data_IF_789798772791
#
_entry.id   IF_789798772791
#
_cell.length_a   1.000
_cell.length_b   1.000
_cell.length_c   1.000
_cell.angle_alpha   90.00
_cell.angle_beta   90.00
_cell.angle_gamma   90.00
#
_symmetry.space_group_name_H-M   'P 1'
#
loop_
_entity.id
_entity.type
_entity.pdbx_description
1 polymer ?
#
# COMPACT_ATOMS: atom_id res chain seq x y z
N UNK A 1 -4.40 -15.22 5.57
CA UNK A 1 -2.98 -15.16 4.83
C UNK A 1 -1.88 -15.39 5.70
N UNK A 2 -1.56 -15.13 6.89
CA UNK A 2 -0.34 -15.13 7.78
C UNK A 2 -0.17 -16.58 8.17
N UNK A 3 -1.02 -16.75 8.60
CA UNK A 3 -1.34 -18.58 8.89
C UNK A 3 -0.87 -19.38 8.07
N UNK A 4 -1.54 -18.90 6.66
CA UNK A 4 -1.22 -19.76 5.81
C UNK A 4 0.21 -20.15 5.22
N UNK A 5 0.69 -18.78 5.45
CA UNK A 5 2.44 -18.95 5.10
C UNK A 5 3.18 -19.71 5.73
N UNK A 6 2.81 -19.90 7.09
CA UNK A 6 3.92 -20.15 8.11
C UNK A 6 3.49 -21.70 8.30
N UNK A 7 2.37 -22.46 7.78
CA UNK A 7 1.77 -23.56 7.55
C UNK A 7 3.14 -23.83 5.98
N UNK A 8 3.45 -23.24 5.39
CA UNK A 8 4.16 -23.70 3.83
C UNK A 8 6.11 -23.25 4.45
N UNK A 9 6.10 -23.61 5.97
CA UNK A 9 7.38 -23.18 6.43
C UNK A 9 8.51 -22.12 5.64
N UNK A 10 7.46 -21.08 5.32
CA UNK A 10 8.03 -19.90 4.90
C UNK A 10 8.13 -19.15 6.06
N UNK A 11 9.33 -18.32 6.54
CA UNK A 11 8.84 -17.25 7.48
C UNK A 11 9.26 -15.97 6.83
N UNK A 12 7.23 -15.17 6.45
CA UNK A 12 7.86 -13.74 6.29
C UNK A 12 8.69 -12.75 7.26
N UNK A 13 8.76 -12.37 6.64
CA UNK A 13 8.83 -10.60 7.43
C UNK A 13 7.88 -10.01 7.52
N UNK A 14 7.29 -9.51 8.63
CA UNK A 14 6.46 -8.93 9.20
C UNK A 14 6.90 -7.49 9.31
N UNK A 15 6.03 -6.72 8.91
CA UNK A 15 6.04 -5.18 9.14
C UNK A 15 4.53 -4.79 9.35
N UNK A 16 4.84 -4.04 10.77
CA UNK A 16 3.91 -3.35 11.11
C UNK A 16 3.72 -2.01 10.36
N UNK A 17 3.10 -1.75 9.39
CA UNK A 17 3.23 -0.83 8.31
C UNK A 17 2.22 0.32 8.68
N UNK A 18 1.58 0.45 9.85
CA UNK A 18 1.29 1.27 10.72
C UNK A 18 2.14 2.06 12.13
N UNK A 19 3.16 1.48 12.27
CA UNK A 19 3.37 1.91 13.56
C UNK A 19 5.47 2.51 12.47
N UNK A 20 5.69 1.62 11.52
CA UNK A 20 6.92 1.46 10.66
C UNK A 20 6.46 1.81 9.42
N UNK A 21 6.01 2.89 8.96
CA UNK A 21 5.61 3.23 7.51
C UNK A 21 6.77 2.76 6.66
N UNK A 22 6.60 2.13 5.19
CA UNK A 22 7.66 2.09 4.49
C UNK A 22 7.99 3.76 3.74
N UNK A 23 9.12 3.72 3.55
CA UNK A 23 9.52 5.10 2.63
C UNK A 23 8.03 4.99 1.19
N UNK A 24 8.61 6.02 0.09
CA UNK A 24 8.33 6.40 -0.64
C UNK A 24 8.92 5.29 -1.58
N UNK A 25 10.01 5.23 -1.93
CA UNK A 25 11.10 4.29 -2.49
C UNK A 25 10.75 2.54 -2.68
N UNK A 26 10.20 2.84 -1.08
CA UNK A 26 10.27 1.06 -1.15
C UNK A 26 8.31 0.60 -1.47
N UNK A 27 7.56 2.02 -1.60
CA UNK A 27 6.24 1.52 -2.16
C UNK A 27 6.05 1.50 -3.56
N UNK A 28 7.14 2.47 -4.01
CA UNK A 28 6.65 2.04 -5.42
C UNK A 28 7.37 0.81 -6.14
N UNK A 29 8.73 0.46 -5.34
CA UNK A 29 8.99 -0.50 -5.60
C UNK A 29 8.13 -1.69 -5.83
N UNK A 30 7.09 -2.04 -4.52
CA UNK A 30 6.16 -2.90 -4.22
C UNK A 30 5.12 -2.71 -5.55
N UNK A 31 4.18 -1.60 -5.29
CA UNK A 31 3.56 -1.18 -6.14
C UNK A 31 3.99 -1.90 -8.10
N UNK A 32 5.37 -1.31 -8.14
CA UNK A 32 5.97 -2.28 -9.62
C UNK A 32 5.95 -3.78 -9.52
N UNK A 33 6.25 -4.68 -8.23
CA UNK A 33 6.40 -5.91 -8.04
C UNK A 33 4.77 -5.98 -8.06
N UNK A 34 3.78 -5.45 -7.64
CA UNK A 34 2.60 -6.17 -7.72
C UNK A 34 1.64 -5.78 -8.95
N UNK A 35 2.25 -4.68 -9.81
CA UNK A 35 1.66 -4.64 -11.04
C UNK A 35 0.65 -3.85 -10.98
N UNK A 36 0.13 -3.42 -10.20
CA UNK A 36 -0.44 -2.30 -9.78
C UNK A 36 -0.36 -1.00 -9.32
N UNK A 37 -1.40 0.11 -9.92
CA UNK A 37 -0.83 1.71 -9.70
C UNK A 37 -1.41 1.93 -8.00
N UNK A 38 -0.57 3.04 -7.66
CA UNK A 38 -0.99 3.52 -6.32
C UNK A 38 -2.87 3.32 -5.78
N UNK A 39 -3.38 4.24 -6.58
CA UNK A 39 -4.68 4.64 -6.45
C UNK A 39 -5.26 2.98 -6.26
N UNK A 40 -5.28 1.93 -6.47
CA UNK A 40 -5.55 0.45 -6.75
C UNK A 40 -4.58 -0.04 -5.21
N UNK A 41 -3.89 0.76 -4.64
CA UNK A 41 -3.47 -0.03 -3.49
C UNK A 41 -4.36 1.06 -2.25
N UNK A 42 -4.75 1.99 -2.48
CA UNK A 42 -5.87 2.88 -1.73
C UNK A 42 -6.45 2.53 -1.02
N UNK A 43 -6.80 2.01 0.98
CA UNK A 43 -8.15 1.93 1.34
C UNK A 43 -8.90 2.72 1.29
N UNK A 44 -10.18 2.53 0.54
CA UNK A 44 -11.41 3.38 0.60
C UNK A 44 -12.16 3.42 2.30
N UNK A 45 -11.98 2.12 3.39
CA UNK A 45 -12.90 1.89 4.50
C UNK A 45 -12.15 2.63 5.51
N UNK A 46 -12.43 3.32 6.22
CA UNK A 46 -11.64 4.38 7.35
C UNK A 46 -10.60 5.23 7.08
N UNK A 47 -11.19 5.52 5.88
CA UNK A 47 -9.57 7.11 5.20
C UNK A 47 -10.33 7.91 4.96
N UNK A 48 -9.61 9.11 5.05
CA UNK A 48 -10.48 10.37 4.20
C UNK A 48 -10.65 10.34 2.71
N UNK A 49 -10.63 8.75 2.19
CA UNK A 49 -10.90 8.37 0.52
C UNK A 49 -11.25 9.67 -0.07
N UNK A 50 -12.84 9.32 0.38
CA UNK A 50 -14.06 10.09 -0.56
C UNK A 50 -13.92 11.48 -0.24
N UNK A 51 -13.48 11.73 1.13
CA UNK A 51 -13.42 13.10 1.42
C UNK A 51 -12.92 14.10 0.78
N UNK A 52 -11.57 13.30 0.27
CA UNK A 52 -10.18 14.00 -0.12
C UNK A 52 -10.04 14.15 -1.53
N UNK A 53 -11.24 13.26 -2.26
CA UNK A 53 -11.44 12.12 -3.82
C UNK A 53 -9.99 11.62 -4.03
N UNK A 54 -9.13 11.09 -3.58
CA UNK A 54 -7.91 10.77 -3.65
C UNK A 54 -8.03 9.37 -5.00
N UNK A 55 -9.26 9.11 -5.50
CA UNK A 55 -9.80 8.54 -6.15
C UNK A 55 -10.00 9.44 -7.51
N UNK A 56 -9.69 10.73 -7.29
CA UNK A 56 -10.01 11.54 -8.38
C UNK A 56 -8.65 10.97 -9.56
N UNK A 57 -8.63 11.69 -11.43
CA UNK A 57 -7.57 11.79 -11.79
C UNK A 57 -6.76 12.91 -11.34
N UNK A 58 -7.34 13.87 -10.71
CA UNK A 58 -6.10 14.87 -10.25
C UNK A 58 -5.16 14.96 -9.65
N UNK A 59 -5.27 13.60 -9.02
CA UNK A 59 -3.85 12.87 -8.06
C UNK A 59 -3.09 12.48 -9.15
N UNK A 60 -1.64 12.77 -9.25
CA UNK A 60 -0.89 11.69 -9.91
C UNK A 60 -0.23 10.92 -8.53
N UNK A 61 0.07 9.41 -9.55
CA UNK A 61 1.11 8.53 -8.78
C UNK A 61 1.89 8.71 -7.36
N UNK A 62 2.53 9.66 -7.94
CA UNK A 62 3.85 10.31 -7.06
C UNK A 62 2.95 11.03 -5.54
N UNK A 63 2.07 11.66 -5.72
CA UNK A 63 1.04 12.54 -5.01
C UNK A 63 0.61 11.60 -4.02
N UNK A 64 -0.14 10.24 -4.58
CA UNK A 64 -0.54 9.35 -3.98
C UNK A 64 0.08 8.66 -2.75
N UNK A 65 1.51 8.28 -3.48
CA UNK A 65 2.15 7.74 -2.54
C UNK A 65 3.02 8.61 -1.85
N UNK A 66 3.20 10.13 -1.62
CA UNK A 66 3.33 10.96 -0.72
C UNK A 66 2.38 11.01 0.49
N UNK A 67 0.98 10.64 0.35
CA UNK A 67 -0.30 11.08 1.23
C UNK A 67 -0.07 10.05 2.23
#
# INVERSE_FOLDING_TARGET
>A
VLAFIREKNIEPRVVEYLKTPLNKTEIEELLKRMGISARELLRQKGTPYDELGLGDAKWSEDALVDF
#
